data_IF_102773625975
#
_entry.id   IF_102773625975
#
_cell.length_a   1.000
_cell.length_b   1.000
_cell.length_c   1.000
_cell.angle_alpha   90.00
_cell.angle_beta   90.00
_cell.angle_gamma   90.00
#
_symmetry.space_group_name_H-M   'P 1'
#
loop_
_entity.id
_entity.type
_entity.pdbx_description
1 polymer ?
#
# COMPACT_ATOMS: atom_id res chain seq x y z
N UNK A 1 15.87 24.64 -14.19
CA UNK A 1 15.92 23.56 -12.99
C UNK A 1 14.52 23.43 -12.70
N UNK A 2 13.96 21.84 -12.73
CA UNK A 2 12.92 21.11 -11.79
C UNK A 2 13.86 21.21 -10.37
N UNK A 3 13.14 21.78 -9.53
CA UNK A 3 13.23 21.40 -7.97
C UNK A 3 12.56 19.64 -8.00
N UNK A 4 13.09 19.30 -8.11
CA UNK A 4 12.99 17.46 -7.61
C UNK A 4 11.72 17.83 -5.92
N UNK A 5 10.41 17.96 -6.19
CA UNK A 5 10.06 17.80 -5.03
C UNK A 5 10.01 16.59 -4.67
N UNK A 6 10.93 15.85 -3.41
CA UNK A 6 10.90 14.67 -2.87
C UNK A 6 9.57 14.74 -2.23
N UNK A 7 8.28 14.06 -3.00
CA UNK A 7 7.28 13.78 -2.02
C UNK A 7 7.48 12.59 -0.99
N UNK A 8 7.19 12.91 -0.05
CA UNK A 8 7.43 12.38 1.47
C UNK A 8 6.57 10.71 0.91
N UNK A 9 7.69 9.73 0.92
CA UNK A 9 7.31 8.28 0.88
C UNK A 9 5.59 8.03 1.57
N UNK A 10 4.91 7.68 1.06
CA UNK A 10 3.19 7.52 0.99
C UNK A 10 3.68 6.38 2.34
N UNK A 11 3.48 6.61 3.50
CA UNK A 11 3.34 5.16 4.59
C UNK A 11 1.88 4.72 5.27
N UNK A 12 1.72 3.96 5.34
CA UNK A 12 0.87 3.36 6.11
C UNK A 12 0.80 2.75 7.57
N UNK A 13 0.76 3.14 8.85
CA UNK A 13 1.12 2.86 9.75
C UNK A 13 0.08 2.91 10.72
N UNK A 14 -0.95 2.31 10.29
CA UNK A 14 -2.18 1.99 11.39
C UNK A 14 -2.94 3.78 11.93
N UNK A 15 -2.49 4.86 11.55
CA UNK A 15 -2.98 6.18 12.40
C UNK A 15 -4.02 6.68 11.39
N UNK A 16 -3.61 6.53 10.19
CA UNK A 16 -4.55 7.47 8.96
C UNK A 16 -5.77 6.41 8.75
N UNK A 17 -6.97 6.82 8.66
CA UNK A 17 -7.80 5.63 8.40
C UNK A 17 -7.55 5.20 6.52
N UNK A 18 -7.59 3.56 6.98
CA UNK A 18 -7.38 2.85 5.45
C UNK A 18 -7.60 3.47 4.27
N UNK A 19 -8.96 3.53 4.12
CA UNK A 19 -9.96 4.08 2.99
C UNK A 19 -9.16 5.60 2.40
N UNK A 20 -8.38 6.15 3.42
CA UNK A 20 -7.97 7.53 3.09
C UNK A 20 -6.27 7.36 2.41
N UNK A 21 -5.85 6.46 2.83
CA UNK A 21 -4.66 5.54 2.42
C UNK A 21 -5.05 5.05 1.08
N UNK A 22 -5.62 4.04 0.70
CA UNK A 22 -6.37 3.33 -0.04
C UNK A 22 -6.48 4.53 -1.46
N UNK A 23 -6.98 5.69 -1.24
CA UNK A 23 -7.24 6.56 -2.28
C UNK A 23 -6.10 7.06 -2.97
N UNK A 24 -5.12 7.67 -2.34
CA UNK A 24 -3.63 8.27 -1.79
C UNK A 24 -3.26 6.84 -2.97
N UNK A 25 -2.93 5.94 -2.20
CA UNK A 25 -2.51 4.77 -2.77
C UNK A 25 -3.11 4.53 -4.45
N UNK A 26 -4.15 4.19 -5.12
CA UNK A 26 -5.09 4.27 -6.20
C UNK A 26 -4.25 5.58 -7.51
N UNK A 27 -4.22 6.84 -6.39
CA UNK A 27 -3.66 8.06 -7.56
C UNK A 27 -2.55 7.92 -7.81
N UNK A 28 -1.75 7.64 -6.99
CA UNK A 28 -0.14 7.41 -7.18
C UNK A 28 0.12 6.36 -7.91
N UNK A 29 -0.96 4.81 -7.98
CA UNK A 29 -0.44 3.51 -8.97
C UNK A 29 -1.19 4.01 -10.11
N UNK A 30 -2.20 4.43 -10.52
CA UNK A 30 -2.72 4.90 -11.50
C UNK A 30 -1.63 5.86 -11.92
N UNK A 31 -1.68 6.98 -11.71
CA UNK A 31 -0.25 7.88 -12.48
C UNK A 31 1.22 6.93 -12.18
N UNK A 32 1.39 5.97 -12.41
CA UNK A 32 2.69 4.88 -12.90
C UNK A 32 1.68 3.63 -13.47
N UNK A 33 0.87 3.41 -13.86
CA UNK A 33 0.44 2.61 -14.65
C UNK A 33 0.97 1.65 -14.02
N UNK A 34 0.57 1.44 -12.67
CA UNK A 34 0.71 -0.33 -12.39
C UNK A 34 0.07 -0.94 -12.21
N UNK A 35 0.02 -2.38 -12.48
CA UNK A 35 -0.83 -3.29 -12.43
C UNK A 35 -0.74 -3.96 -10.80
N UNK A 36 -1.61 -4.60 -11.20
CA UNK A 36 -2.16 -5.11 -9.18
C UNK A 36 -0.65 -6.30 -8.93
N UNK A 37 -0.17 -6.50 -9.37
CA UNK A 37 0.70 -7.49 -8.64
C UNK A 37 1.90 -6.62 -8.81
N UNK A 38 2.15 -5.32 -9.03
CA UNK A 38 3.19 -4.53 -8.60
C UNK A 38 2.33 -3.63 -7.86
N UNK A 39 0.78 -3.08 -7.44
CA UNK A 39 0.27 -2.94 -6.61
C UNK A 39 0.56 -3.24 -5.08
N UNK A 40 -0.07 -4.63 -5.14
CA UNK A 40 0.33 -5.67 -4.14
C UNK A 40 1.85 -5.28 -3.43
N UNK A 41 3.07 -5.62 -4.06
CA UNK A 41 4.43 -5.61 -3.93
C UNK A 41 4.60 -4.28 -3.36
N UNK A 42 4.14 -3.33 -4.08
CA UNK A 42 4.25 -1.72 -3.42
C UNK A 42 3.54 -1.47 -2.57
N UNK A 43 1.91 -1.79 -1.53
CA UNK A 43 1.07 -2.06 -1.04
C UNK A 43 1.71 -2.17 0.45
N UNK A 44 2.79 -3.74 0.31
CA UNK A 44 3.56 -4.24 1.43
C UNK A 44 4.74 -3.76 1.99
N UNK A 45 5.54 -2.97 0.59
CA UNK A 45 6.60 -2.05 0.76
C UNK A 45 6.27 -0.96 2.03
N UNK A 46 4.82 0.34 1.70
CA UNK A 46 3.98 1.12 2.26
C UNK A 46 3.90 0.91 3.90
N UNK A 47 3.96 -0.61 4.04
CA UNK A 47 3.18 -0.81 5.53
C UNK A 47 4.29 -0.82 6.03
N UNK A 48 3.99 -0.01 7.51
CA UNK A 48 5.05 0.12 8.71
C UNK A 48 4.25 0.13 10.01
N UNK A 49 5.01 -0.38 11.21
CA UNK A 49 4.28 -0.38 12.34
C UNK A 49 2.62 -2.05 12.59
N UNK A 50 2.12 -1.59 13.13
CA UNK A 50 1.10 -2.27 13.50
C UNK A 50 0.70 -2.81 12.01
N UNK A 51 0.34 -1.65 10.88
CA UNK A 51 -0.14 -2.52 9.49
C UNK A 51 0.68 -3.36 9.05
N UNK A 52 2.11 -3.69 9.40
CA UNK A 52 2.86 -5.04 8.99
C UNK A 52 1.87 -5.99 9.95
N UNK A 53 2.00 -5.56 10.55
CA UNK A 53 1.09 -7.28 11.68
C UNK A 53 0.05 -7.81 10.95
N UNK A 54 -0.56 -7.18 10.41
CA UNK A 54 -2.00 -7.52 9.88
C UNK A 54 -1.18 -8.63 8.67
N UNK A 55 -0.34 -8.61 7.85
CA UNK A 55 -0.17 -9.85 7.17
C UNK A 55 0.02 -11.03 7.67
N UNK A 56 0.68 -10.89 9.20
CA UNK A 56 1.49 -12.16 9.78
C UNK A 56 0.25 -13.47 8.98
N UNK A 57 -1.67 -12.87 9.44
CA UNK A 57 -2.18 -13.85 8.63
C UNK A 57 -2.00 -14.46 6.99
N UNK A 58 -2.09 -13.25 6.55
CA UNK A 58 -2.02 -13.88 4.78
C UNK A 58 -0.30 -14.98 5.01
N UNK A 59 -0.72 -16.25 4.00
CA UNK A 59 0.38 -16.42 3.42
C UNK A 59 1.33 -16.17 2.45
N UNK A 60 2.31 -16.36 2.57
CA UNK A 60 3.30 -15.48 1.63
C UNK A 60 2.82 -15.64 0.13
N UNK A 61 2.13 -16.75 -0.43
CA UNK A 61 2.06 -16.89 -1.86
C UNK A 61 0.86 -15.80 -2.39
N UNK A 62 0.16 -15.56 -1.37
CA UNK A 62 -1.12 -14.40 -1.64
C UNK A 62 -0.69 -13.28 -1.14
N UNK A 63 0.50 -13.06 -0.62
CA UNK A 63 1.14 -11.52 -0.62
C UNK A 63 1.56 -10.72 -1.82
N UNK A 64 1.22 -11.82 -3.00
CA UNK A 64 0.48 -10.98 -4.40
C UNK A 64 -0.80 -10.64 -5.02
N UNK A 65 -1.27 -10.97 -3.87
CA UNK A 65 -2.65 -10.71 -4.38
C UNK A 65 -3.24 -9.43 -4.07
N UNK A 66 -3.41 -8.61 -4.49
CA UNK A 66 -3.84 -7.65 -4.25
C UNK A 66 -4.90 -7.46 -3.22
N UNK A 67 -5.96 -7.96 -3.75
CA UNK A 67 -7.59 -7.84 -2.87
C UNK A 67 -7.80 -8.78 -1.31
N UNK A 68 -6.54 -9.71 -1.58
CA UNK A 68 -6.36 -10.11 -0.16
C UNK A 68 -5.54 -9.35 0.82
N UNK A 69 -4.77 -8.50 -0.04
CA UNK A 69 -3.76 -7.87 1.21
C UNK A 69 -4.91 -6.40 1.45
N UNK A 70 -5.65 -5.88 0.73
CA UNK A 70 -6.56 -4.47 0.96
C UNK A 70 -7.63 -5.10 2.02
N UNK A 71 -8.28 -6.66 1.49
CA UNK A 71 -9.06 -7.09 2.70
C UNK A 71 -8.70 -7.11 4.11
N UNK A 72 -7.43 -7.72 4.35
CA UNK A 72 -6.77 -7.45 5.23
C UNK A 72 -6.80 -6.32 6.26
N UNK A 73 -6.62 -5.32 5.38
CA UNK A 73 -6.24 -4.10 5.83
C UNK A 73 -7.55 -3.27 5.98
N UNK A 74 -9.10 -3.53 5.66
CA UNK A 74 -10.24 -3.05 5.94
C UNK A 74 -10.90 -3.35 7.09
N UNK A 75 -10.17 -3.11 8.42
CA UNK A 75 -10.48 -3.17 9.30
C UNK A 75 -11.35 -2.23 10.07
#
# INVERSE_FOLDING_TARGET
MYSRRTVKSLTFDGKTSWTVFKTQFDVVSSANGWNNFVKASQLVVFLRGSAVEVLQGIPSDKLTDLMTIENALEA
#
